data_IF_145662404771
#
_entry.id   IF_145662404771
#
_cell.length_a   1.000
_cell.length_b   1.000
_cell.length_c   1.000
_cell.angle_alpha   90.00
_cell.angle_beta   90.00
_cell.angle_gamma   90.00
#
_symmetry.space_group_name_H-M   'P 1'
#
loop_
_entity.id
_entity.type
_entity.pdbx_description
1 polymer ?
#
# COMPACT_ATOMS: atom_id res chain seq x y z
N UNK A 1 74.02 41.34 -8.92
CA UNK A 1 73.96 41.83 -10.12
C UNK A 1 74.24 41.07 -10.87
N UNK A 2 72.99 41.22 -11.64
CA UNK A 2 72.03 42.44 -12.07
C UNK A 2 71.18 41.56 -12.64
N UNK A 3 69.62 41.83 -12.62
CA UNK A 3 68.10 41.48 -13.45
C UNK A 3 68.50 41.30 -14.57
N UNK A 4 67.49 40.12 -14.96
CA UNK A 4 66.89 40.40 -16.43
C UNK A 4 65.12 39.62 -16.09
N UNK A 5 64.25 41.13 -16.51
CA UNK A 5 62.57 40.57 -16.11
C UNK A 5 61.96 40.37 -17.49
N UNK A 6 61.59 39.00 -17.33
CA UNK A 6 60.13 38.65 -18.07
C UNK A 6 58.94 37.98 -17.92
N UNK A 7 58.02 37.93 -17.71
CA UNK A 7 57.04 38.57 -18.67
C UNK A 7 55.81 38.99 -18.05
N UNK A 8 55.06 39.75 -18.08
CA UNK A 8 53.90 40.55 -17.59
C UNK A 8 52.92 40.50 -18.41
N UNK A 9 53.13 40.10 -20.06
CA UNK A 9 52.60 40.16 -21.15
C UNK A 9 51.46 39.09 -21.42
N UNK A 10 51.24 38.17 -20.47
CA UNK A 10 50.08 36.84 -20.44
C UNK A 10 48.94 37.34 -19.96
N UNK A 11 49.03 37.82 -18.30
CA UNK A 11 47.84 38.50 -17.99
C UNK A 11 46.57 39.24 -18.97
N UNK A 12 47.78 40.51 -19.39
CA UNK A 12 47.23 41.66 -20.37
C UNK A 12 46.23 41.26 -21.11
N UNK A 13 46.91 40.30 -22.05
CA UNK A 13 46.03 39.36 -23.12
C UNK A 13 45.07 38.64 -22.95
N UNK A 14 45.03 37.66 -21.76
CA UNK A 14 44.02 37.17 -20.73
C UNK A 14 42.77 37.97 -20.25
N UNK A 15 42.98 38.67 -19.66
CA UNK A 15 42.01 39.68 -19.09
C UNK A 15 40.86 40.12 -19.82
N UNK A 16 41.48 40.66 -21.07
CA UNK A 16 40.74 41.13 -22.40
C UNK A 16 39.83 40.16 -23.11
N UNK A 17 40.46 39.11 -23.69
CA UNK A 17 40.10 38.04 -24.12
C UNK A 17 38.60 37.13 -23.14
N UNK A 18 39.14 36.91 -21.77
CA UNK A 18 37.96 36.76 -21.21
C UNK A 18 37.09 37.78 -21.21
N UNK A 19 37.16 38.98 -20.85
CA UNK A 19 35.56 40.19 -21.35
C UNK A 19 35.09 40.49 -22.65
N UNK A 20 36.03 39.71 -23.34
CA UNK A 20 35.15 39.67 -24.94
C UNK A 20 34.35 38.13 -25.56
N UNK A 21 35.25 36.92 -24.59
CA UNK A 21 34.65 36.17 -25.16
C UNK A 21 33.38 35.25 -24.17
N UNK A 22 33.64 36.02 -22.94
CA UNK A 22 32.53 35.60 -22.27
C UNK A 22 31.30 36.30 -22.35
N UNK A 23 31.42 37.71 -22.85
CA UNK A 23 29.93 37.88 -23.04
C UNK A 23 29.49 37.53 -24.74
N UNK A 24 30.53 37.39 -25.67
CA UNK A 24 30.15 36.91 -26.67
C UNK A 24 29.08 35.46 -26.68
N UNK A 25 30.00 34.57 -25.76
CA UNK A 25 29.36 32.93 -25.52
C UNK A 25 27.82 33.67 -24.57
N UNK A 26 27.94 34.73 -24.09
CA UNK A 26 25.92 34.40 -23.52
C UNK A 26 25.45 35.30 -24.33
N UNK A 27 26.27 35.85 -25.45
CA UNK A 27 25.05 36.58 -26.40
C UNK A 27 24.88 35.44 -27.36
N UNK A 28 25.66 34.55 -27.94
CA UNK A 28 25.00 33.31 -28.60
C UNK A 28 24.54 32.38 -27.98
N UNK A 29 24.65 32.17 -26.82
CA UNK A 29 23.45 31.36 -25.75
C UNK A 29 22.30 31.90 -25.80
N UNK A 30 22.24 33.74 -25.88
CA UNK A 30 20.68 33.90 -26.04
C UNK A 30 20.28 34.22 -27.39
N UNK A 31 21.13 34.17 -28.58
CA UNK A 31 20.57 33.87 -29.89
C UNK A 31 19.63 32.47 -30.27
N UNK A 32 20.63 31.27 -29.36
CA UNK A 32 20.45 30.08 -29.91
C UNK A 32 19.18 29.72 -29.05
N UNK A 33 19.09 30.15 -27.63
CA UNK A 33 17.78 30.28 -27.02
C UNK A 33 16.37 31.13 -27.56
N UNK A 34 16.69 32.16 -28.49
CA UNK A 34 15.42 32.40 -29.42
C UNK A 34 15.24 32.26 -30.71
N UNK A 35 15.80 31.09 -30.67
CA UNK A 35 15.32 30.17 -32.25
C UNK A 35 14.99 28.72 -32.21
N UNK A 36 15.15 27.75 -30.83
CA UNK A 36 13.59 26.88 -30.51
C UNK A 36 12.25 27.43 -29.95
N UNK A 37 11.92 28.11 -30.97
CA UNK A 37 10.11 27.54 -31.38
C UNK A 37 9.58 26.90 -31.61
N UNK A 38 9.30 25.74 -30.86
CA UNK A 38 8.89 24.03 -30.61
C UNK A 38 8.03 23.74 -30.01
N UNK A 39 6.78 23.69 -29.78
CA UNK A 39 5.79 22.78 -28.76
C UNK A 39 6.03 23.14 -27.07
N UNK A 40 4.64 23.57 -26.35
CA UNK A 40 4.62 23.62 -25.23
C UNK A 40 4.92 22.36 -24.63
N UNK A 41 6.20 21.94 -24.13
CA UNK A 41 6.61 20.64 -23.24
C UNK A 41 5.88 21.54 -21.73
N UNK A 42 5.32 20.69 -21.37
CA UNK A 42 5.13 20.30 -19.71
C UNK A 42 6.03 19.56 -19.09
N UNK A 43 7.47 20.50 -18.84
CA UNK A 43 8.38 19.96 -18.33
C UNK A 43 8.21 19.53 -16.26
N UNK A 44 8.43 18.59 -16.03
CA UNK A 44 8.15 18.42 -14.86
C UNK A 44 8.89 19.52 -13.81
N UNK A 45 8.12 19.66 -12.31
CA UNK A 45 8.24 21.06 -11.60
C UNK A 45 9.79 20.93 -11.04
N UNK A 46 10.62 21.93 -10.67
CA UNK A 46 11.78 21.78 -10.17
C UNK A 46 12.09 23.22 -9.60
N UNK A 47 13.40 23.17 -8.09
CA UNK A 47 13.91 23.99 -7.62
C UNK A 47 14.52 25.02 -8.87
N UNK A 48 15.04 26.33 -7.97
CA UNK A 48 15.39 27.27 -8.58
C UNK A 48 16.89 26.99 -9.24
N UNK A 49 17.19 27.65 -10.19
CA UNK A 49 18.33 27.30 -10.91
C UNK A 49 19.19 28.11 -11.15
N UNK A 50 21.12 27.76 -10.71
CA UNK A 50 22.11 28.41 -11.14
C UNK A 50 22.35 28.74 -12.82
N UNK A 51 22.85 29.84 -13.74
CA UNK A 51 22.70 29.64 -15.19
C UNK A 51 24.31 29.09 -15.17
N UNK A 52 24.93 28.74 -14.64
CA UNK A 52 25.88 27.39 -15.21
C UNK A 52 25.92 26.44 -14.32
N UNK A 53 25.92 25.99 -12.68
CA UNK A 53 26.19 24.92 -12.53
C UNK A 53 24.72 23.98 -12.44
N UNK A 54 23.44 24.96 -12.45
CA UNK A 54 22.18 24.24 -12.21
C UNK A 54 21.58 24.38 -10.73
N UNK A 55 21.43 22.95 -10.89
CA UNK A 55 20.86 22.65 -9.36
C UNK A 55 22.14 22.08 -8.28
N UNK A 56 23.20 22.08 -8.97
CA UNK A 56 24.19 21.50 -8.53
C UNK A 56 24.85 22.07 -6.66
N UNK A 57 24.10 23.33 -6.39
CA UNK A 57 24.31 23.77 -5.32
C UNK A 57 23.35 23.48 -4.29
N UNK A 58 21.98 22.93 -4.77
CA UNK A 58 21.18 21.89 -3.29
C UNK A 58 21.92 21.05 -3.09
N UNK A 59 23.04 20.07 -3.94
CA UNK A 59 23.21 19.05 -3.57
C UNK A 59 24.81 18.83 -2.94
N UNK A 60 25.45 20.01 -3.19
CA UNK A 60 26.95 20.35 -2.75
C UNK A 60 26.95 21.28 -1.58
N UNK A 61 25.83 22.05 -1.22
CA UNK A 61 25.66 23.00 -0.21
C UNK A 61 25.35 21.91 1.26
N UNK A 62 24.69 20.92 0.83
CA UNK A 62 23.86 19.90 2.13
C UNK A 62 25.05 19.34 2.66
N UNK A 63 24.79 19.70 3.98
CA UNK A 63 25.59 18.37 5.06
C UNK A 63 25.41 17.06 5.04
N UNK A 64 24.46 16.68 3.93
CA UNK A 64 24.04 15.07 3.81
C UNK A 64 24.31 14.93 2.87
N UNK A 65 24.15 13.70 2.44
CA UNK A 65 24.58 12.30 0.99
C UNK A 65 23.87 12.98 -0.08
N UNK A 66 24.16 13.45 -1.08
CA UNK A 66 23.64 13.78 -2.16
C UNK A 66 22.28 12.72 -2.41
N UNK A 67 21.85 11.61 -1.97
CA UNK A 67 20.72 10.76 -2.10
C UNK A 67 19.31 11.20 -1.32
N UNK A 68 19.95 12.10 -0.30
CA UNK A 68 18.95 12.48 1.26
C UNK A 68 18.82 13.59 0.34
N UNK A 69 19.79 14.28 -0.21
CA UNK A 69 19.70 16.24 -0.31
C UNK A 69 18.48 15.61 -1.39
N UNK A 70 18.98 14.63 -2.09
CA UNK A 70 17.61 14.38 -3.28
C UNK A 70 16.24 14.27 -3.27
N UNK A 71 15.84 13.71 -2.26
CA UNK A 71 14.86 12.74 -1.30
C UNK A 71 14.18 13.83 -0.36
N UNK A 72 14.92 14.88 -0.21
CA UNK A 72 14.30 16.27 0.98
C UNK A 72 13.75 17.35 -0.41
N UNK A 73 14.21 17.27 -1.83
CA UNK A 73 14.14 17.83 -2.26
C UNK A 73 12.81 17.39 -2.89
N UNK A 74 12.50 16.05 -3.12
CA UNK A 74 11.27 15.35 -3.68
C UNK A 74 10.01 15.37 -3.12
N UNK A 75 10.52 15.23 -1.84
CA UNK A 75 9.34 15.93 -0.80
C UNK A 75 8.25 17.07 -0.86
N UNK A 76 9.87 18.52 -1.60
CA UNK A 76 8.99 19.97 -1.55
C UNK A 76 8.92 19.71 -3.33
N UNK A 77 9.20 18.72 -4.17
CA UNK A 77 8.87 19.38 -6.32
C UNK A 77 8.42 18.42 -6.09
N UNK A 78 7.38 17.04 -5.72
CA UNK A 78 7.05 16.02 -6.73
C UNK A 78 8.13 14.70 -6.18
N UNK A 79 7.49 13.77 -6.92
CA UNK A 79 8.33 12.38 -7.08
C UNK A 79 8.95 12.47 -8.37
N UNK A 80 8.91 12.98 -9.11
CA UNK A 80 9.62 13.14 -10.62
C UNK A 80 9.54 15.01 -10.58
N UNK A 81 11.35 15.09 -10.94
CA UNK A 81 11.27 16.73 -10.98
C UNK A 81 12.64 16.64 -12.12
N UNK A 82 13.24 18.07 -12.28
CA UNK A 82 14.03 17.80 -13.40
C UNK A 82 14.91 19.02 -12.95
N UNK A 83 16.78 18.36 -12.93
CA UNK A 83 17.14 19.08 -12.40
C UNK A 83 18.83 19.14 -13.53
N UNK A 84 18.77 19.80 -13.72
CA UNK A 84 20.23 20.74 -14.41
C UNK A 84 21.37 20.15 -13.92
N UNK A 85 22.03 19.82 -14.26
CA UNK A 85 23.77 19.79 -13.39
C UNK A 85 24.43 20.17 -15.02
N UNK A 86 24.88 21.32 -14.79
CA UNK A 86 25.99 21.76 -15.80
C UNK A 86 24.82 21.58 -16.93
N UNK A 87 25.12 21.20 -18.05
CA UNK A 87 24.57 21.65 -19.33
C UNK A 87 23.92 20.15 -19.80
N UNK A 88 23.74 19.09 -18.89
CA UNK A 88 23.41 18.05 -18.77
C UNK A 88 22.12 18.04 -18.15
N UNK A 89 20.56 17.67 -18.49
CA UNK A 89 19.37 17.46 -18.04
C UNK A 89 19.33 16.25 -17.32
N UNK A 90 19.60 16.43 -15.83
CA UNK A 90 19.25 15.13 -15.03
C UNK A 90 18.04 14.90 -14.80
N UNK A 91 17.21 13.90 -15.06
CA UNK A 91 15.92 13.44 -14.45
C UNK A 91 16.23 12.51 -12.75
N UNK A 92 15.53 13.42 -12.26
CA UNK A 92 15.50 12.70 -10.98
C UNK A 92 14.25 12.62 -10.57
N UNK A 93 13.69 10.57 -10.64
CA UNK A 93 12.98 10.08 -9.77
C UNK A 93 13.00 9.63 -8.41
N UNK A 94 12.03 10.01 -7.83
CA UNK A 94 12.46 9.14 -5.96
C UNK A 94 11.21 8.27 -6.07
N UNK A 95 12.43 7.35 -5.18
CA UNK A 95 11.45 5.86 -5.10
C UNK A 95 10.22 5.97 -4.22
N UNK A 96 9.33 5.38 -4.71
CA UNK A 96 7.99 5.83 -4.11
C UNK A 96 7.97 4.45 -2.94
N UNK A 97 7.13 4.66 -1.68
CA UNK A 97 7.33 3.70 -0.49
C UNK A 97 5.88 3.25 -1.13
N UNK A 98 6.04 2.19 -1.81
CA UNK A 98 4.96 1.49 -2.39
C UNK A 98 3.95 0.63 -1.22
N UNK A 99 4.80 0.22 -0.01
CA UNK A 99 3.90 -0.24 1.23
C UNK A 99 2.92 0.58 1.78
N UNK A 100 3.75 2.05 2.13
CA UNK A 100 2.66 3.13 2.30
C UNK A 100 2.04 3.42 1.30
N UNK A 101 1.69 3.20 0.23
CA UNK A 101 0.59 3.91 -0.82
C UNK A 101 -0.51 3.02 -0.85
N UNK A 102 -0.38 1.38 -0.70
CA UNK A 102 -1.14 0.79 -0.77
C UNK A 102 -1.70 1.14 0.65
N UNK A 103 -1.38 0.35 1.78
CA UNK A 103 -1.97 0.50 2.93
C UNK A 103 -3.12 1.91 3.44
N UNK A 104 -2.41 2.79 2.61
CA UNK A 104 -3.16 4.35 2.78
C UNK A 104 -4.70 4.08 1.46
N UNK A 105 -4.49 3.49 0.47
CA UNK A 105 -5.25 3.65 -0.24
C UNK A 105 -6.38 2.39 0.24
N UNK A 106 -5.15 0.98 0.28
CA UNK A 106 -6.63 0.37 1.11
C UNK A 106 -7.56 0.53 2.78
N UNK A 107 -6.99 1.21 3.25
CA UNK A 107 -7.69 1.71 4.00
C UNK A 107 -9.27 3.03 3.31
N UNK A 108 -8.02 3.96 3.50
CA UNK A 108 -9.30 4.87 2.97
C UNK A 108 -10.41 4.37 2.13
N UNK A 109 -10.15 3.63 1.07
CA UNK A 109 -11.08 2.94 0.30
C UNK A 109 -12.29 1.77 1.14
N UNK A 110 -11.37 1.16 2.09
CA UNK A 110 -11.92 0.39 3.31
C UNK A 110 -13.30 1.40 4.08
N UNK A 111 -12.45 2.80 4.67
CA UNK A 111 -13.40 3.70 5.57
C UNK A 111 -14.61 3.88 4.51
N UNK A 112 -14.48 4.59 3.13
CA UNK A 112 -15.23 5.06 2.98
C UNK A 112 -16.27 4.15 2.15
N UNK A 113 -16.52 2.34 2.07
CA UNK A 113 -16.92 1.94 1.96
C UNK A 113 -17.67 1.42 3.15
N UNK A 114 -17.82 1.46 4.11
CA UNK A 114 -18.04 1.49 5.58
C UNK A 114 -18.78 2.07 6.24
N UNK A 115 -18.30 3.65 6.33
CA UNK A 115 -18.52 4.69 7.31
C UNK A 115 -19.01 6.26 5.87
N UNK A 116 -18.67 5.89 4.58
CA UNK A 116 -18.42 7.27 3.75
C UNK A 116 -17.17 7.81 4.06
N UNK A 117 -17.45 8.86 3.41
CA UNK A 117 -16.04 9.96 3.09
C UNK A 117 -15.77 10.02 4.70
N UNK A 118 -14.89 10.44 5.37
CA UNK A 118 -14.45 11.70 6.54
C UNK A 118 -13.18 12.58 5.26
N UNK A 119 -13.94 13.23 6.92
CA UNK A 119 -12.68 14.98 6.52
C UNK A 119 -11.34 14.09 7.07
N UNK A 120 -10.31 14.72 6.76
CA UNK A 120 -8.83 14.56 6.85
C UNK A 120 -8.20 14.53 8.01
N UNK A 121 -8.67 14.82 9.20
CA UNK A 121 -8.42 15.01 10.36
C UNK A 121 -9.13 14.03 11.33
N UNK A 122 -10.55 13.21 11.07
CA UNK A 122 -11.39 12.11 11.63
C UNK A 122 -10.41 11.07 10.88
N UNK A 123 -10.28 10.26 9.79
CA UNK A 123 -9.24 9.83 9.14
C UNK A 123 -8.47 9.89 9.52
N UNK A 124 -7.10 11.10 10.18
CA UNK A 124 -5.83 10.79 10.45
C UNK A 124 -6.14 10.31 12.05
N UNK A 125 -7.38 10.49 12.61
CA UNK A 125 -7.56 9.89 14.24
C UNK A 125 -8.29 8.54 13.87
N UNK A 126 -8.84 8.27 12.99
CA UNK A 126 -9.04 7.13 13.29
C UNK A 126 -8.01 5.78 12.70
N UNK A 127 -7.32 6.79 11.50
CA UNK A 127 -5.98 5.40 11.67
C UNK A 127 -4.82 5.37 12.74
N UNK A 128 -4.92 6.11 13.17
CA UNK A 128 -3.90 6.51 14.34
C UNK A 128 -4.54 5.53 15.53
N UNK A 129 -5.91 5.53 15.76
CA UNK A 129 -6.59 4.50 16.47
C UNK A 129 -6.28 3.03 16.37
N UNK A 130 -6.91 2.57 15.04
CA UNK A 130 -6.43 1.87 14.40
C UNK A 130 -4.87 1.17 14.77
N UNK A 131 -4.05 1.96 14.38
CA UNK A 131 -2.61 1.62 14.43
C UNK A 131 -2.33 1.27 16.11
N UNK A 132 -2.94 1.95 16.89
CA UNK A 132 -2.28 1.87 18.32
C UNK A 132 -3.12 0.34 18.83
N UNK A 133 -4.22 0.12 18.00
CA UNK A 133 -4.63 -1.19 18.57
C UNK A 133 -4.10 -2.48 17.70
N UNK A 134 -3.77 -2.57 17.08
CA UNK A 134 -2.28 -3.48 16.09
C UNK A 134 -1.46 -3.26 17.07
N UNK A 135 -0.79 -2.33 17.31
CA UNK A 135 0.39 -3.00 18.21
C UNK A 135 0.42 -3.20 19.70
N UNK A 136 -0.78 -3.56 20.21
CA UNK A 136 -1.29 -4.36 21.51
C UNK A 136 -1.76 -5.92 21.50
N UNK A 137 -2.43 -6.03 20.23
CA UNK A 137 -3.08 -7.41 19.83
C UNK A 137 -2.01 -8.45 19.52
N UNK A 138 -0.42 -8.07 19.03
CA UNK A 138 0.34 -9.35 18.48
C UNK A 138 1.59 -9.63 19.62
N UNK A 139 1.68 -8.23 20.61
CA UNK A 139 2.01 -8.78 21.76
C UNK A 139 1.44 -9.70 22.82
N UNK A 140 1.73 -10.79 22.74
CA UNK A 140 1.14 -11.88 23.51
C UNK A 140 1.46 -11.45 25.26
N UNK A 141 0.40 -10.76 25.52
CA UNK A 141 0.78 -10.29 27.20
C UNK A 141 0.84 -10.82 28.14
N UNK A 142 1.02 -10.48 29.31
CA UNK A 142 1.20 -10.75 30.90
C UNK A 142 0.44 -11.85 31.16
N UNK A 143 -1.15 -10.87 31.05
CA UNK A 143 -2.64 -11.89 31.13
C UNK A 143 -2.82 -12.38 29.66
N UNK A 144 -1.96 -12.52 28.85
CA UNK A 144 -2.24 -13.78 27.85
C UNK A 144 -1.59 -14.77 27.89
N UNK A 145 -0.48 -15.11 28.12
CA UNK A 145 0.37 -16.11 28.81
C UNK A 145 -0.07 -16.24 30.18
N UNK A 146 -0.49 -15.74 31.27
CA UNK A 146 -0.31 -16.24 32.26
C UNK A 146 -2.35 -15.73 32.66
N UNK A 147 -3.02 -16.11 32.62
CA UNK A 147 -4.37 -15.72 32.26
C UNK A 147 -4.91 -15.93 33.88
N UNK A 148 -4.82 -17.38 34.46
CA UNK A 148 -5.18 -17.45 35.88
C UNK A 148 -4.21 -16.61 36.80
N UNK A 149 -3.49 -15.92 36.62
CA UNK A 149 -2.14 -15.49 37.60
C UNK A 149 -2.91 -13.71 38.07
N UNK A 150 -3.59 -13.43 38.77
CA UNK A 150 -3.84 -12.00 39.66
C UNK A 150 -2.48 -11.50 39.72
N UNK A 151 -1.41 -11.56 39.60
CA UNK A 151 -0.45 -10.86 39.56
C UNK A 151 -0.24 -10.70 38.56
N UNK A 152 -0.01 -11.21 37.31
CA UNK A 152 0.15 -11.32 35.76
C UNK A 152 -1.24 -10.17 34.94
N UNK A 153 -2.25 -10.06 35.94
CA UNK A 153 -3.20 -9.17 35.58
C UNK A 153 -2.55 -7.66 36.20
N UNK A 154 -2.52 -7.75 37.43
CA UNK A 154 -2.42 -6.46 38.09
C UNK A 154 -1.37 -6.11 37.60
N UNK A 155 0.29 -6.26 37.41
CA UNK A 155 1.30 -5.74 36.79
C UNK A 155 1.48 -5.12 35.56
N UNK A 156 0.25 -5.92 34.59
CA UNK A 156 0.02 -5.41 33.68
C UNK A 156 -0.70 -3.87 33.18
N UNK A 157 -0.08 -3.02 32.23
CA UNK A 157 -0.61 -2.06 31.93
C UNK A 157 -1.47 -2.19 30.75
N UNK A 158 -1.57 -3.29 30.49
CA UNK A 158 -1.80 -3.15 28.53
C UNK A 158 -3.66 -3.48 29.19
N UNK A 159 -4.02 -4.17 29.76
CA UNK A 159 -5.64 -4.49 30.14
C UNK A 159 -6.30 -2.43 30.37
N UNK A 160 -5.53 -1.71 31.06
CA UNK A 160 -5.87 0.06 31.29
C UNK A 160 -6.06 0.47 30.12
N UNK A 161 -5.14 0.40 29.20
CA UNK A 161 -4.54 0.70 28.00
C UNK A 161 -5.65 0.41 26.84
N UNK A 162 -5.90 -0.54 26.75
CA UNK A 162 -6.90 -1.46 26.29
C UNK A 162 -8.14 -0.63 26.37
N UNK A 163 -8.90 -0.65 27.67
CA UNK A 163 -9.76 0.21 27.94
C UNK A 163 -9.86 1.79 27.76
N UNK A 164 -8.66 2.35 28.17
CA UNK A 164 -9.11 3.45 27.43
C UNK A 164 -8.74 3.99 25.72
N UNK A 165 -7.95 3.66 25.13
CA UNK A 165 -8.33 2.76 23.73
C UNK A 165 -9.45 2.82 23.05
N UNK A 166 -10.50 1.97 23.92
CA UNK A 166 -11.75 1.26 23.59
C UNK A 166 -12.78 2.66 24.15
N UNK A 167 -12.44 2.86 24.71
CA UNK A 167 -13.32 4.49 25.21
C UNK A 167 -13.44 5.51 24.08
N UNK A 168 -11.56 5.61 23.70
CA UNK A 168 -11.31 6.55 22.55
C UNK A 168 -12.24 6.08 21.50
N UNK A 169 -12.02 5.25 21.16
CA UNK A 169 -12.61 4.48 19.69
C UNK A 169 -14.15 4.57 19.59
N UNK A 170 -14.86 4.03 20.52
CA UNK A 170 -16.06 4.23 21.47
C UNK A 170 -16.85 5.81 20.63
N UNK A 171 -16.21 6.53 21.71
CA UNK A 171 -16.31 7.86 21.44
C UNK A 171 -16.26 8.65 20.31
N UNK A 172 -15.25 8.38 19.33
CA UNK A 172 -15.18 8.38 18.11
C UNK A 172 -16.39 7.92 17.09
N UNK A 173 -16.64 6.91 17.32
CA UNK A 173 -17.95 6.34 16.28
C UNK A 173 -18.97 6.82 16.63
N UNK A 174 -19.33 7.31 17.63
CA UNK A 174 -20.22 7.84 18.50
C UNK A 174 -20.81 9.33 17.72
N UNK A 175 -19.64 9.91 17.57
CA UNK A 175 -19.81 11.28 16.82
C UNK A 175 -20.07 10.63 15.02
N UNK A 176 -19.70 10.18 14.73
CA UNK A 176 -19.74 9.28 13.16
C UNK A 176 -21.37 8.94 12.83
N UNK A 177 -21.43 8.25 14.12
CA UNK A 177 -23.10 7.55 13.64
C UNK A 177 -23.80 8.81 13.62
N UNK A 178 -23.53 9.49 14.97
CA UNK A 178 -24.70 10.42 14.99
C UNK A 178 -24.56 11.72 13.72
N UNK A 179 -23.47 11.77 13.40
CA UNK A 179 -23.43 12.53 11.42
C UNK A 179 -24.08 11.63 10.32
N UNK A 180 -24.11 10.25 10.81
CA UNK A 180 -24.83 9.54 9.58
C UNK A 180 -26.31 10.02 9.90
N UNK A 181 -26.92 9.41 11.22
CA UNK A 181 -28.20 9.70 12.03
C UNK A 181 -28.71 11.09 11.28
N UNK A 182 -27.79 12.50 11.24
CA UNK A 182 -28.18 13.68 10.87
C UNK A 182 -28.68 13.73 9.25
N UNK A 183 -27.50 13.15 9.02
CA UNK A 183 -27.72 13.16 7.48
C UNK A 183 -28.62 12.75 6.63
N UNK A 184 -28.94 11.62 7.14
CA UNK A 184 -30.09 10.88 7.18
C UNK A 184 -31.73 10.94 7.13
N UNK A 185 -31.76 11.91 8.11
CA UNK A 185 -32.95 12.63 8.66
C UNK A 185 -33.45 13.70 7.92
N UNK A 186 -32.06 14.48 7.03
CA UNK A 186 -32.30 15.69 6.72
C UNK A 186 -32.75 14.97 4.54
N UNK A 187 -31.98 14.01 4.39
CA UNK A 187 -32.52 13.38 3.51
C UNK A 187 -33.68 13.09 3.03
N UNK A 188 -34.15 12.42 4.32
CA UNK A 188 -35.78 12.16 4.63
C UNK A 188 -37.21 13.22 4.38
N UNK A 189 -36.13 14.83 4.56
CA UNK A 189 -36.61 15.54 4.74
C UNK A 189 -37.15 16.56 3.61
N UNK A 190 -36.27 16.24 2.72
CA UNK A 190 -35.77 17.09 1.19
C UNK A 190 -36.16 16.40 0.25
N UNK A 191 -36.81 15.43 0.18
CA UNK A 191 -37.55 14.53 -0.59
C UNK A 191 -36.54 14.34 -1.86
N UNK A 192 -35.69 13.82 -1.40
CA UNK A 192 -34.26 13.87 -2.51
C UNK A 192 -33.21 13.03 -2.47
N UNK A 193 -33.30 12.36 -3.72
CA UNK A 193 -31.59 11.98 -4.10
C UNK A 193 -31.39 10.42 -3.55
N UNK A 194 -31.24 9.57 -4.58
CA UNK A 194 -30.65 8.18 -3.99
C UNK A 194 -29.37 8.34 -3.58
N UNK A 195 -28.94 8.73 -2.17
CA UNK A 195 -27.72 8.56 -1.32
C UNK A 195 -27.34 7.25 -1.51
N UNK A 196 -25.89 7.11 -1.66
CA UNK A 196 -25.16 5.91 -2.21
C UNK A 196 -25.23 5.39 -0.65
N UNK A 197 -25.70 5.15 0.28
CA UNK A 197 -25.77 3.92 1.03
C UNK A 197 -24.69 2.99 1.03
N UNK A 198 -23.86 2.99 2.60
CA UNK A 198 -22.92 2.82 2.91
C UNK A 198 -23.12 1.45 3.92
N UNK A 199 -22.17 0.73 4.83
CA UNK A 199 -22.55 -0.01 5.34
C UNK A 199 -23.42 0.33 6.54
N UNK A 200 -22.52 1.29 7.27
CA UNK A 200 -22.86 1.52 8.45
C UNK A 200 -24.81 2.34 8.51
N UNK A 201 -24.57 2.92 6.91
CA UNK A 201 -26.59 3.21 6.31
C UNK A 201 -27.42 2.24 6.62
N UNK A 202 -26.34 1.07 6.47
CA UNK A 202 -27.20 -0.28 6.53
C UNK A 202 -28.08 -0.93 7.73
N UNK A 203 -26.73 -0.92 8.38
CA UNK A 203 -26.72 -1.56 9.84
C UNK A 203 -27.48 -0.55 10.42
N UNK A 204 -27.80 1.16 10.15
CA UNK A 204 -29.00 1.46 11.45
C UNK A 204 -29.97 1.06 11.10
N UNK A 205 -29.89 1.45 8.89
CA UNK A 205 -31.30 0.79 8.78
C UNK A 205 -32.13 -0.33 9.09
N UNK A 206 -31.40 -1.48 9.50
CA UNK A 206 -31.51 -2.79 10.11
C UNK A 206 -31.97 -2.70 11.77
N UNK A 207 -31.32 -1.84 12.55
CA UNK A 207 -31.59 -1.18 13.61
C UNK A 207 -32.84 -0.75 14.01
N UNK A 208 -33.30 0.04 13.44
CA UNK A 208 -34.57 0.91 13.08
C UNK A 208 -35.76 -0.72 12.89
N UNK A 209 -35.45 -1.09 11.55
CA UNK A 209 -36.12 -2.44 11.12
C UNK A 209 -36.25 -3.80 12.40
N UNK A 210 -35.80 -3.65 12.90
CA UNK A 210 -35.60 -4.93 13.79
C UNK A 210 -36.33 -5.10 14.87
N UNK A 211 -37.71 -5.63 14.64
CA UNK A 211 -38.65 -6.25 15.81
C UNK A 211 -38.25 -6.51 16.61
N UNK A 212 -37.63 -6.76 18.18
CA UNK A 212 -37.86 -7.49 18.85
C UNK A 212 -36.31 -8.81 19.03
N UNK A 213 -36.52 -9.16 20.53
CA UNK A 213 -35.93 -10.01 21.22
C UNK A 213 -34.81 -10.29 21.19
N UNK A 214 -33.90 -10.07 20.17
CA UNK A 214 -32.01 -9.70 20.26
C UNK A 214 -31.80 -8.26 19.45
N UNK A 215 -32.02 -7.16 19.64
CA UNK A 215 -31.92 -5.71 19.32
C UNK A 215 -30.69 -6.00 19.09
N UNK A 216 -30.08 -5.15 17.54
CA UNK A 216 -28.79 -5.08 17.21
C UNK A 216 -28.64 -3.27 17.91
N UNK A 217 -27.90 -3.44 18.81
CA UNK A 217 -27.61 -1.88 19.92
C UNK A 217 -26.30 -1.24 18.85
N UNK A 218 -26.54 0.28 19.65
CA UNK A 218 -25.43 1.01 18.94
C UNK A 218 -23.61 0.19 18.81
N UNK A 219 -23.71 -0.42 20.45
CA UNK A 219 -22.16 -1.03 20.42
C UNK A 219 -21.94 -2.10 19.66
N UNK A 220 -23.06 -3.01 19.18
CA UNK A 220 -22.53 -3.81 18.23
C UNK A 220 -22.43 -3.47 16.66
N UNK A 221 -23.38 -2.63 16.44
CA UNK A 221 -22.78 -2.05 15.18
C UNK A 221 -21.37 -1.12 15.37
N UNK A 222 -21.05 -0.20 16.15
CA UNK A 222 -19.61 0.65 16.22
C UNK A 222 -18.71 -0.86 16.45
N UNK A 223 -18.72 -1.81 16.77
CA UNK A 223 -17.54 -3.00 16.53
C UNK A 223 -17.89 -3.71 15.52
N UNK A 224 -18.67 -3.89 14.64
CA UNK A 224 -19.23 -4.40 13.48
C UNK A 224 -17.82 -3.98 12.46
N UNK A 225 -18.49 -2.29 12.34
CA UNK A 225 -17.71 -1.08 11.44
C UNK A 225 -16.03 -1.37 11.80
N UNK A 226 -15.98 -1.00 12.87
CA UNK A 226 -14.37 -0.94 13.99
C UNK A 226 -13.79 -2.38 13.16
N UNK A 227 -14.12 -3.51 12.53
CA UNK A 227 -13.74 -5.05 12.57
C UNK A 227 -13.57 -5.09 11.39
N UNK A 228 -15.01 -4.51 10.63
CA UNK A 228 -14.57 -4.34 9.15
C UNK A 228 -13.42 -3.64 8.52
N UNK A 229 -13.63 -2.58 9.00
CA UNK A 229 -12.56 -1.76 8.28
C UNK A 229 -10.82 -2.34 9.15
N UNK A 230 -10.62 -2.51 9.72
CA UNK A 230 -9.71 -3.38 10.55
C UNK A 230 -9.01 -4.37 9.55
N UNK A 231 -10.11 -5.46 9.16
CA UNK A 231 -10.10 -6.93 8.84
C UNK A 231 -9.75 -6.74 7.10
N UNK A 232 -10.62 -5.38 6.42
CA UNK A 232 -10.13 -5.09 5.33
C UNK A 232 -9.07 -4.50 4.75
N UNK A 233 -8.62 -3.53 5.60
CA UNK A 233 -7.38 -3.05 5.89
C UNK A 233 -6.30 -3.44 5.37
N UNK A 234 -6.20 -4.36 6.77
CA UNK A 234 -4.62 -4.87 7.01
C UNK A 234 -4.36 -5.90 6.27
N UNK A 235 -4.99 -6.90 6.12
CA UNK A 235 -5.15 -8.18 5.13
C UNK A 235 -4.83 -7.87 3.65
N UNK A 236 -5.87 -7.05 2.90
CA UNK A 236 -5.55 -7.06 1.64
C UNK A 236 -4.27 -5.82 0.77
N UNK A 237 -4.12 -5.09 2.19
CA UNK A 237 -2.90 -3.87 2.10
C UNK A 237 -1.83 -4.84 1.79
N UNK A 238 -1.57 -6.07 3.17
CA UNK A 238 -0.80 -6.87 2.86
C UNK A 238 -0.51 -7.62 1.78
N UNK A 239 -1.33 -8.42 1.36
CA UNK A 239 -1.65 -9.33 0.11
C UNK A 239 -0.97 -8.09 -1.57
N UNK A 240 -1.53 -6.89 -1.30
CA UNK A 240 -1.03 -6.10 -2.19
C UNK A 240 0.30 -5.90 -1.98
N UNK A 241 1.07 -5.89 -1.56
CA UNK A 241 3.03 -5.45 -1.23
C UNK A 241 3.19 -6.89 -1.44
N UNK A 242 2.85 -7.99 -1.24
CA UNK A 242 3.06 -9.25 -1.69
C UNK A 242 3.11 -9.39 -3.25
N UNK A 243 2.28 -9.59 -3.57
CA UNK A 243 2.27 -9.72 -4.91
C UNK A 243 3.02 -8.55 -5.79
N UNK A 244 3.33 -7.73 -5.23
CA UNK A 244 3.84 -6.45 -5.84
C UNK A 244 5.40 -7.06 -6.02
N UNK A 245 5.69 -7.76 -4.70
CA UNK A 245 7.24 -7.97 -4.32
C UNK A 245 7.05 -9.21 -4.89
N UNK A 246 6.35 -10.04 -5.27
CA UNK A 246 6.72 -11.22 -6.25
C UNK A 246 6.73 -11.01 -7.64
N UNK A 247 5.78 -10.39 -8.04
CA UNK A 247 6.32 -9.87 -9.06
C UNK A 247 6.99 -9.03 -10.15
N UNK A 248 7.81 -8.15 -8.71
CA UNK A 248 9.25 -7.46 -8.99
C UNK A 248 10.11 -8.42 -8.92
N UNK A 249 10.55 -9.33 -8.16
CA UNK A 249 11.18 -10.47 -8.47
C UNK A 249 11.10 -11.90 -9.64
N UNK A 250 10.02 -11.66 -9.98
CA UNK A 250 9.94 -12.85 -11.28
C UNK A 250 9.43 -11.54 -12.12
N UNK A 251 10.16 -11.15 -12.81
CA UNK A 251 9.82 -10.20 -14.27
C UNK A 251 9.05 -10.17 -15.47
N UNK A 252 9.19 -12.03 -15.64
CA UNK A 252 8.12 -12.44 -16.83
C UNK A 252 7.24 -12.40 -16.31
N UNK A 253 6.49 -13.06 -15.04
CA UNK A 253 5.34 -13.08 -14.64
C UNK A 253 4.77 -11.43 -14.27
N UNK A 254 5.17 -10.59 -14.03
CA UNK A 254 5.19 -9.14 -14.13
C UNK A 254 4.66 -8.67 -15.56
N UNK A 255 5.37 -8.99 -16.76
CA UNK A 255 5.23 -8.46 -18.37
C UNK A 255 4.11 -9.41 -18.52
N UNK A 256 4.06 -10.50 -18.18
CA UNK A 256 2.55 -11.33 -18.41
C UNK A 256 1.01 -10.56 -17.96
N UNK A 257 1.53 -10.52 -17.08
CA UNK A 257 -0.16 -9.78 -16.26
C UNK A 257 -0.30 -8.26 -16.26
N UNK A 258 1.34 -7.52 -17.01
CA UNK A 258 0.88 -6.03 -17.37
C UNK A 258 0.62 -6.03 -19.16
N UNK A 259 1.20 -6.89 -19.34
CA UNK A 259 0.55 -7.80 -21.01
C UNK A 259 -1.32 -7.42 -20.91
N UNK A 260 -1.26 -8.11 -19.89
CA UNK A 260 -2.80 -8.96 -19.84
C UNK A 260 -3.94 -7.53 -19.61
N UNK A 261 -3.44 -7.19 -18.38
CA UNK A 261 -4.11 -6.16 -18.23
C UNK A 261 -4.23 -4.61 -19.24
N UNK A 262 -3.12 -4.88 -19.43
CA UNK A 262 -3.47 -3.45 -20.89
C UNK A 262 -3.88 -3.61 -21.88
N UNK A 263 -3.86 -5.23 -22.64
CA UNK A 263 -4.47 -5.33 -23.59
C UNK A 263 -6.21 -5.85 -23.17
N UNK A 264 -6.69 -6.08 -22.35
CA UNK A 264 -7.76 -6.07 -21.66
C UNK A 264 -8.61 -4.60 -21.62
N UNK A 265 -7.93 -3.30 -20.73
CA UNK A 265 -8.52 -2.60 -20.90
C UNK A 265 -8.01 -1.27 -22.13
N UNK A 266 -7.33 -1.91 -23.30
CA UNK A 266 -6.84 -0.87 -24.15
C UNK A 266 -8.24 0.46 -24.49
N UNK A 267 -7.80 1.29 -24.82
CA UNK A 267 -8.94 2.59 -24.86
C UNK A 267 -9.09 2.66 -23.50
N UNK A 268 -9.20 2.27 -22.42
CA UNK A 268 -9.66 2.27 -21.21
C UNK A 268 -8.50 3.79 -20.82
N UNK A 269 -8.79 4.76 -19.99
CA UNK A 269 -7.93 6.19 -19.18
C UNK A 269 -8.00 5.26 -17.88
N UNK A 270 -8.79 4.38 -17.06
CA UNK A 270 -9.09 4.12 -15.75
C UNK A 270 -9.53 2.71 -15.76
N UNK A 271 -8.84 2.42 -14.80
CA UNK A 271 -9.50 0.74 -14.24
C UNK A 271 -10.76 0.74 -13.59
N UNK A 272 -11.70 -0.01 -13.90
CA UNK A 272 -13.37 -0.18 -13.14
C UNK A 272 -13.37 -1.41 -13.08
N UNK A 273 -14.55 -1.23 -12.09
CA UNK A 273 -15.03 -2.97 -12.15
C UNK A 273 -15.01 -3.80 -12.77
N UNK A 274 -15.56 -3.15 -13.97
CA UNK A 274 -16.53 -3.44 -15.10
C UNK A 274 -15.69 -4.16 -16.20
N UNK A 275 -14.31 -3.87 -16.37
CA UNK A 275 -12.86 -4.12 -16.47
C UNK A 275 -12.12 -5.00 -16.11
N UNK A 276 -12.86 -6.32 -15.23
CA UNK A 276 -11.71 -6.58 -14.04
C UNK A 276 -12.30 -8.51 -15.02
N UNK A 277 -13.35 -8.21 -15.61
CA UNK A 277 -14.35 -9.39 -15.92
C UNK A 277 -13.41 -11.08 -16.69
N UNK A 278 -12.13 -10.41 -17.48
CA UNK A 278 -11.06 -11.05 -18.06
C UNK A 278 -9.91 -11.03 -17.69
N UNK A 279 -9.61 -10.40 -16.67
CA UNK A 279 -8.62 -10.84 -16.40
C UNK A 279 -7.96 -11.81 -15.59
N UNK A 280 -7.32 -13.08 -16.69
CA UNK A 280 -7.32 -14.27 -15.98
C UNK A 280 -6.27 -14.41 -15.23
N UNK A 281 -4.74 -14.23 -16.03
CA UNK A 281 -3.68 -13.94 -15.36
C UNK A 281 -3.45 -13.63 -13.90
N UNK A 282 -4.06 -11.96 -14.26
CA UNK A 282 -4.27 -11.54 -12.24
C UNK A 282 -4.65 -12.74 -11.71
N UNK A 283 -5.43 -13.35 -11.93
CA UNK A 283 -6.13 -13.79 -10.91
C UNK A 283 -5.15 -15.22 -10.62
N UNK A 284 -4.48 -15.66 -11.47
CA UNK A 284 -3.32 -16.61 -11.16
C UNK A 284 -2.79 -16.02 -10.26
N UNK A 285 -1.87 -14.57 -10.59
CA UNK A 285 -1.24 -13.99 -9.24
C UNK A 285 -1.98 -13.94 -8.30
N UNK A 286 -2.87 -13.45 -8.18
CA UNK A 286 -3.68 -13.33 -6.58
C UNK A 286 -3.53 -14.65 -5.78
N UNK A 287 -4.20 -15.55 -6.61
CA UNK A 287 -3.90 -16.43 -5.87
C UNK A 287 -2.58 -17.36 -5.41
N UNK A 288 -1.89 -17.28 -6.33
CA UNK A 288 -0.35 -17.85 -5.75
C UNK A 288 0.55 -16.93 -4.81
N UNK A 289 -0.10 -15.73 -4.90
CA UNK A 289 0.45 -14.44 -3.53
C UNK A 289 -0.11 -15.21 -2.39
N UNK A 290 -1.52 -15.41 -2.45
CA UNK A 290 -2.33 -15.68 -1.07
C UNK A 290 -1.90 -17.02 -0.83
N UNK A 291 -1.43 -18.17 -2.01
CA UNK A 291 -0.65 -19.47 -1.34
C UNK A 291 0.74 -19.62 -0.57
N UNK A 292 1.51 -18.41 -1.35
CA UNK A 292 2.61 -18.27 -0.75
C UNK A 292 2.73 -17.29 0.53
N UNK A 293 2.15 -16.43 0.89
CA UNK A 293 2.03 -15.12 1.59
C UNK A 293 0.22 -15.29 2.19
N UNK A 294 -0.13 -15.75 2.93
CA UNK A 294 -1.13 -16.36 3.59
C UNK A 294 -0.92 -15.23 4.26
N UNK A 295 -2.22 -13.88 4.56
CA UNK A 295 -1.83 -12.63 5.29
C UNK A 295 -2.18 -13.30 6.97
N UNK A 296 -2.88 -14.13 7.48
CA UNK A 296 -3.24 -14.27 8.46
C UNK A 296 -3.14 -15.78 8.86
N UNK A 297 -2.64 -16.17 10.24
CA UNK A 297 -2.68 -17.79 11.23
C UNK A 297 -4.32 -17.88 10.60
N UNK A 298 -4.47 -19.26 10.62
CA UNK A 298 -6.35 -19.73 11.01
C UNK A 298 -6.05 -20.31 12.97
N UNK A 299 -6.95 -19.55 13.40
CA UNK A 299 -7.27 -19.83 14.85
C UNK A 299 -8.94 -20.49 15.14
N UNK A 300 -8.44 -21.87 15.89
CA UNK A 300 -9.89 -22.65 16.42
C UNK A 300 -9.55 -22.76 17.85
N UNK A 301 -11.21 -22.77 18.46
CA UNK A 301 -10.98 -23.25 19.95
C UNK A 301 -11.80 -24.76 19.87
N UNK A 302 -11.05 -25.67 20.94
CA UNK A 302 -11.81 -27.12 20.74
C UNK A 302 -13.00 -27.01 21.38
N UNK A 303 -13.86 -27.52 20.81
CA UNK A 303 -15.18 -27.94 21.93
C UNK A 303 -15.01 -28.78 22.84
N UNK A 304 -16.01 -29.40 23.70
CA UNK A 304 -16.08 -30.55 24.56
C UNK A 304 -15.68 -32.21 23.61
N UNK A 305 -14.41 -32.56 24.42
CA UNK A 305 -14.15 -34.07 23.48
C UNK A 305 -14.36 -34.30 22.84
N UNK A 306 -12.89 -33.69 21.96
CA UNK A 306 -12.86 -33.63 20.56
C UNK A 306 -11.60 -34.97 20.46
N UNK A 307 -11.88 -35.56 19.51
CA UNK A 307 -10.07 -36.54 18.86
C UNK A 307 -9.66 -35.67 17.42
N UNK A 308 -8.65 -35.17 17.71
CA UNK A 308 -8.32 -34.56 16.28
C UNK A 308 -7.02 -35.64 16.16
N UNK A 309 -6.84 -36.50 14.67
CA UNK A 309 -6.16 -37.41 14.11
C UNK A 309 -6.11 -39.03 15.27
N UNK A 310 -6.61 -38.86 16.26
CA UNK A 310 -6.97 -39.78 17.04
C UNK A 310 -6.61 -39.63 18.50
N UNK A 311 -6.21 -38.79 18.59
CA UNK A 311 -5.66 -37.69 19.70
C UNK A 311 -6.46 -37.20 20.10
N UNK A 312 -6.90 -37.32 21.67
CA UNK A 312 -7.95 -36.30 22.35
C UNK A 312 -6.73 -35.12 22.84
N UNK A 313 -8.03 -34.20 21.93
CA UNK A 313 -7.53 -32.53 22.86
C UNK A 313 -8.44 -32.29 23.50
N UNK A 314 -7.53 -31.49 24.70
CA UNK A 314 -8.52 -30.68 26.30
C UNK A 314 -9.74 -29.56 25.47
N UNK A 315 -10.37 -29.70 26.00
CA UNK A 315 -11.39 -28.36 25.49
C UNK A 315 -10.74 -26.86 25.99
N UNK A 316 -11.61 -26.36 24.98
CA UNK A 316 -10.70 -24.81 25.15
C UNK A 316 -9.41 -24.84 24.55
N UNK A 317 -8.57 -25.97 24.86
CA UNK A 317 -7.35 -25.78 23.57
C UNK A 317 -7.54 -25.35 21.98
N UNK A 318 -6.95 -24.21 22.26
CA UNK A 318 -6.50 -23.35 20.70
C UNK A 318 -5.50 -24.32 19.64
N UNK A 319 -6.29 -24.60 18.49
CA UNK A 319 -5.81 -25.31 17.15
C UNK A 319 -5.38 -24.17 16.63
N UNK A 320 -3.90 -24.17 16.21
CA UNK A 320 -3.32 -23.50 14.89
C UNK A 320 -3.36 -24.03 13.29
N UNK A 321 -4.01 -23.58 12.33
CA UNK A 321 -4.29 -24.28 11.23
C UNK A 321 -3.49 -23.42 10.60
N UNK A 322 -1.86 -24.03 10.17
CA UNK A 322 -0.80 -22.92 9.56
C UNK A 322 -0.91 -23.42 7.80
N UNK A 323 -1.40 -22.41 7.48
CA UNK A 323 -1.96 -22.06 6.03
C UNK A 323 -0.37 -22.16 5.00
N UNK A 324 0.37 -21.03 5.86
CA UNK A 324 1.90 -21.29 5.13
C UNK A 324 2.64 -22.31 5.15
N UNK A 325 2.38 -23.19 5.93
CA UNK A 325 3.15 -23.88 5.80
C UNK A 325 2.55 -25.07 4.58
N UNK A 326 1.19 -25.17 4.42
CA UNK A 326 0.23 -26.25 3.82
C UNK A 326 0.33 -25.72 2.48
N UNK A 327 0.58 -24.63 2.67
CA UNK A 327 0.50 -23.86 0.92
C UNK A 327 2.24 -24.23 0.64
N UNK A 328 3.29 -24.68 1.72
CA UNK A 328 4.49 -25.01 0.78
C UNK A 328 4.63 -26.97 1.35
N UNK A 329 4.07 -27.50 1.29
CA UNK A 329 3.70 -28.76 1.58
C UNK A 329 3.97 -29.41 0.12
N UNK A 330 5.30 -29.74 -0.06
CA UNK A 330 5.57 -30.36 -1.04
C UNK A 330 4.83 -32.05 -1.53
N UNK A 331 3.86 -32.41 -0.53
CA UNK A 331 2.79 -33.51 -1.21
C UNK A 331 2.18 -32.76 -1.85
N UNK A 332 1.48 -31.63 -2.00
CA UNK A 332 0.22 -30.86 -2.56
C UNK A 332 0.93 -30.33 -3.54
N UNK A 333 2.12 -29.70 -3.56
CA UNK A 333 2.46 -28.54 -4.53
C UNK A 333 3.94 -28.63 -5.24
N UNK A 334 3.85 -28.85 -6.03
CA UNK A 334 5.37 -29.11 -7.22
C UNK A 334 5.56 -27.41 -6.66
N UNK A 335 7.31 -27.74 -7.10
CA UNK A 335 8.22 -26.66 -6.53
C UNK A 335 7.59 -25.23 -5.79
N UNK A 336 7.08 -26.03 -4.60
CA UNK A 336 6.35 -25.38 -3.22
C UNK A 336 6.60 -23.86 -2.92
N UNK A 337 8.06 -23.37 -2.75
CA UNK A 337 8.57 -22.74 -2.78
C UNK A 337 8.41 -21.71 -3.88
N UNK A 338 8.21 -21.67 -4.61
CA UNK A 338 8.66 -20.95 -5.78
C UNK A 338 6.80 -20.36 -6.09
N UNK A 339 6.95 -18.96 -6.32
CA UNK A 339 6.77 -18.32 -7.25
C UNK A 339 5.61 -18.60 -8.43
N UNK A 340 4.82 -19.62 -9.09
CA UNK A 340 4.43 -19.96 -10.25
C UNK A 340 2.92 -19.99 -10.28
N UNK A 341 2.66 -18.81 -10.42
CA UNK A 341 1.07 -18.33 -11.09
C UNK A 341 0.33 -19.85 -12.11
N UNK A 342 1.53 -19.78 -13.06
CA UNK A 342 0.58 -20.82 -13.60
C UNK A 342 -0.21 -22.09 -13.38
N UNK A 343 0.41 -23.13 -12.01
CA UNK A 343 0.32 -23.67 -11.33
C UNK A 343 -1.41 -24.22 -11.13
N UNK A 344 -2.28 -22.62 -11.05
CA UNK A 344 -3.67 -22.58 -11.10
C UNK A 344 -4.46 -22.56 -12.29
N UNK A 345 -3.77 -22.40 -13.51
CA UNK A 345 -4.21 -22.85 -14.87
C UNK A 345 -5.25 -23.40 -15.56
N UNK A 346 -4.70 -24.74 -14.96
CA UNK A 346 -5.96 -25.80 -14.53
C UNK A 346 -6.85 -26.21 -14.37
N UNK A 347 -8.12 -27.21 -15.08
CA UNK A 347 -9.41 -27.61 -14.52
C UNK A 347 -8.84 -28.34 -13.54
N UNK A 348 -9.38 -27.62 -12.22
CA UNK A 348 -9.94 -28.77 -11.17
C UNK A 348 -8.71 -28.45 -10.13
N UNK A 349 -7.89 -27.05 -10.79
CA UNK A 349 -7.21 -26.42 -9.33
C UNK A 349 -7.76 -25.75 -8.01
N UNK A 350 -7.11 -25.67 -6.81
CA UNK A 350 -8.09 -24.95 -5.49
C UNK A 350 -8.60 -23.28 -5.97
N UNK A 351 -9.99 -23.50 -5.25
CA UNK A 351 -10.53 -22.37 -5.51
C UNK A 351 -10.70 -21.98 -4.10
N UNK A 352 -11.71 -20.09 -3.93
CA UNK A 352 -11.69 -19.84 -2.49
C UNK A 352 -12.69 -20.19 -2.08
N UNK A 353 -13.48 -21.37 -2.37
CA UNK A 353 -15.02 -21.61 -1.66
C UNK A 353 -14.16 -22.71 -0.10
N UNK A 354 -12.90 -22.89 0.09
CA UNK A 354 -12.41 -23.54 1.12
C UNK A 354 -12.72 -24.82 1.54
N UNK A 355 -13.26 -25.54 0.01
CA UNK A 355 -13.04 -27.21 -0.34
C UNK A 355 -11.95 -28.24 -0.40
N UNK A 356 -11.13 -26.71 -1.21
CA UNK A 356 -9.40 -27.44 -0.77
C UNK A 356 -8.65 -27.73 -0.19
N UNK A 357 -8.66 -28.31 1.30
CA UNK A 357 -7.58 -27.76 2.38
C UNK A 357 -6.30 -27.64 2.67
N UNK A 358 -5.76 -28.17 0.88
CA UNK A 358 -4.49 -27.66 0.73
C UNK A 358 -4.27 -26.38 0.56
N UNK A 359 -5.55 -25.27 0.22
CA UNK A 359 -5.09 -24.02 -0.08
C UNK A 359 -6.35 -23.42 0.71
N UNK A 360 -6.05 -22.80 1.97
CA UNK A 360 -7.02 -22.16 2.57
C UNK A 360 -6.71 -20.78 2.89
N UNK A 361 -6.42 -19.78 2.13
CA UNK A 361 -6.27 -18.25 2.26
C UNK A 361 -7.35 -18.02 3.03
N UNK A 362 -8.45 -18.44 3.03
CA UNK A 362 -9.77 -17.03 3.79
C UNK A 362 -10.21 -18.34 4.79
N UNK A 363 -9.60 -19.36 4.76
CA UNK A 363 -10.69 -20.44 5.64
C UNK A 363 -11.40 -20.98 4.96
N UNK A 364 -11.96 -21.77 5.92
CA UNK A 364 -13.21 -22.88 5.27
C UNK A 364 -14.72 -23.10 6.40
N UNK A 365 -15.69 -23.38 6.05
CA UNK A 365 -17.01 -23.80 6.43
C UNK A 365 -17.73 -21.96 7.44
N UNK A 366 -18.09 -22.66 8.18
CA UNK A 366 -19.03 -21.65 8.85
C UNK A 366 -17.94 -20.33 9.31
N UNK A 367 -16.91 -20.52 9.07
CA UNK A 367 -16.09 -19.15 9.94
C UNK A 367 -14.99 -19.07 8.38
N UNK A 368 -15.04 -19.36 7.53
CA UNK A 368 -14.50 -18.67 6.44
C UNK A 368 -14.82 -17.11 6.44
N UNK A 369 -14.02 -16.93 5.34
CA UNK A 369 -13.56 -15.09 5.69
C UNK A 369 -15.37 -13.95 4.58
N UNK A 370 -15.91 -13.88 5.65
CA UNK A 370 -17.10 -13.05 5.17
C UNK A 370 -16.49 -12.03 4.51
N UNK A 371 -15.18 -11.65 4.14
CA UNK A 371 -15.21 -10.60 3.40
C UNK A 371 -14.22 -10.93 1.88
N UNK A 372 -14.25 -12.18 1.65
CA UNK A 372 -13.89 -12.66 0.06
C UNK A 372 -14.13 -11.94 -1.19
N UNK A 373 -15.63 -11.69 -1.29
CA UNK A 373 -15.76 -11.22 -2.46
C UNK A 373 -14.68 -9.80 -3.14
N UNK A 374 -15.37 -9.08 -1.15
CA UNK A 374 -14.72 -7.06 -1.15
C UNK A 374 -12.73 -7.34 -1.22
N UNK A 375 -12.75 -8.43 -0.69
CA UNK A 375 -10.97 -8.28 -0.91
C UNK A 375 -10.98 -8.56 -2.36
N UNK A 376 -11.23 -9.58 -2.76
CA UNK A 376 -10.91 -10.24 -4.02
C UNK A 376 -10.28 -8.90 -5.00
N UNK A 377 -12.70 -8.12 -5.16
CA UNK A 377 -12.18 -6.82 -5.74
C UNK A 377 -11.54 -5.65 -5.51
N UNK A 378 -10.92 -5.60 -4.39
CA UNK A 378 -9.94 -4.55 -3.45
C UNK A 378 -8.20 -4.93 -4.64
N UNK A 379 -8.04 -6.40 -4.41
CA UNK A 379 -7.07 -6.98 -4.76
C UNK A 379 -6.89 -6.80 -6.31
N UNK A 380 -7.56 -7.60 -7.11
CA UNK A 380 -8.38 -6.86 -8.30
C UNK A 380 -7.83 -5.71 -9.09
N UNK A 381 -8.47 -4.72 -8.73
CA UNK A 381 -8.91 -3.22 -8.72
C UNK A 381 -7.35 -2.63 -8.71
N UNK A 382 -6.90 -2.89 -7.51
CA UNK A 382 -5.75 -2.12 -7.36
C UNK A 382 -4.40 -2.44 -7.71
N UNK A 383 -4.53 -4.09 -8.11
CA UNK A 383 -3.29 -4.61 -8.70
C UNK A 383 -3.36 -4.36 -9.98
N UNK A 384 -4.85 -4.35 -11.01
CA UNK A 384 -4.53 -4.30 -12.15
C UNK A 384 -4.19 -2.71 -12.37
N UNK A 385 -5.09 -1.65 -11.43
CA UNK A 385 -4.59 -0.22 -11.63
C UNK A 385 -2.68 -0.15 -11.63
N UNK A 386 -2.20 -0.72 -10.62
CA UNK A 386 -1.23 -0.23 -10.62
C UNK A 386 0.05 -0.95 -11.98
N UNK A 387 -0.85 -2.47 -12.63
CA UNK A 387 -0.05 -3.08 -13.46
C UNK A 387 -0.39 -1.83 -15.15
N UNK A 388 -1.35 -1.59 -14.96
CA UNK A 388 -2.34 -0.87 -16.12
C UNK A 388 -1.43 0.83 -16.10
N UNK A 389 -1.05 1.50 -14.88
CA UNK A 389 -0.55 2.58 -15.13
C UNK A 389 0.99 2.97 -15.41
N UNK A 390 1.48 1.80 -14.35
CA UNK A 390 2.86 1.99 -14.39
C UNK A 390 3.76 0.41 -15.02
N UNK A 391 4.80 1.00 -15.40
CA UNK A 391 6.00 0.72 -15.58
C UNK A 391 6.71 0.28 -14.14
N UNK A 392 6.98 -0.87 -13.24
CA UNK A 392 7.89 -0.74 -12.31
C UNK A 392 9.19 -1.49 -12.10
N UNK A 393 10.14 -0.62 -11.62
CA UNK A 393 11.76 -1.00 -11.01
C UNK A 393 11.94 -0.83 -10.06
N UNK A 394 12.86 -1.67 -9.65
CA UNK A 394 13.53 -1.85 -8.22
C UNK A 394 14.92 -0.52 -7.99
N UNK A 395 15.08 0.06 -6.72
CA UNK A 395 15.70 0.95 -6.71
C UNK A 395 17.58 0.64 -7.11
N UNK A 396 18.07 1.48 -7.42
CA UNK A 396 19.91 1.41 -7.27
C UNK A 396 20.13 0.34 -8.48
N UNK A 397 19.59 -0.10 -9.60
CA UNK A 397 19.86 -0.94 -9.84
C UNK A 397 19.98 -2.43 -9.60
N UNK A 398 19.32 -3.08 -8.21
CA UNK A 398 18.97 -3.97 -7.13
C UNK A 398 18.32 -4.92 -8.47
N UNK A 399 18.71 -5.99 -8.44
CA UNK A 399 18.53 -7.15 -9.20
C UNK A 399 17.43 -7.64 -8.22
N UNK A 400 16.49 -8.85 -9.06
CA UNK A 400 15.34 -9.12 -8.45
C UNK A 400 15.56 -10.31 -7.30
N UNK A 401 16.63 -10.57 -7.60
CA UNK A 401 17.19 -12.12 -6.58
C UNK A 401 17.26 -11.23 -5.04
N UNK A 402 18.05 -9.65 -4.85
CA UNK A 402 18.31 -8.99 -3.99
C UNK A 402 17.23 -8.41 -2.99
N UNK A 403 16.12 -8.36 -3.22
CA UNK A 403 14.98 -7.97 -2.88
C UNK A 403 14.59 -8.87 -1.52
N UNK A 404 14.40 -8.02 -0.63
CA UNK A 404 14.34 -8.49 0.86
C UNK A 404 12.60 -9.39 1.01
N UNK A 405 12.47 -10.48 0.74
CA UNK A 405 11.33 -11.21 1.09
C UNK A 405 10.83 -12.06 2.77
N UNK A 406 11.93 -11.35 3.52
CA UNK A 406 11.35 -11.85 4.92
C UNK A 406 10.73 -11.01 6.02
N UNK A 407 9.35 -12.23 6.38
CA UNK A 407 8.68 -11.11 6.78
C UNK A 407 8.47 -10.88 8.43
N UNK A 408 7.69 -10.16 8.81
CA UNK A 408 7.75 -9.58 10.01
C UNK A 408 6.66 -10.63 10.86
N UNK A 409 7.55 -10.28 12.35
CA UNK A 409 6.80 -11.24 13.01
C UNK A 409 5.52 -10.86 13.43
N UNK A 410 4.68 -11.09 13.81
CA UNK A 410 2.99 -10.41 13.92
C UNK A 410 2.09 -11.14 13.80
N UNK A 411 0.61 -10.33 14.16
CA UNK A 411 -0.38 -11.08 13.56
C UNK A 411 -0.73 -11.65 12.47
N UNK A 412 -0.29 -10.56 11.49
CA UNK A 412 -0.66 -10.85 9.92
C UNK A 412 0.79 -10.40 9.57
N UNK A 413 1.55 -11.30 8.12
CA UNK A 413 2.11 -11.82 7.46
C UNK A 413 2.77 -10.96 6.77
N UNK A 414 3.55 -9.85 7.36
CA UNK A 414 3.50 -8.25 6.90
C UNK A 414 5.40 -8.57 6.14
N UNK A 415 5.59 -7.88 5.02
CA UNK A 415 7.24 -7.68 4.57
C UNK A 415 7.30 -6.77 5.49
N UNK A 416 9.03 -7.45 6.44
CA UNK A 416 9.53 -6.81 6.85
C UNK A 416 10.01 -5.35 6.83
N UNK A 417 10.51 -5.30 5.34
CA UNK A 417 11.01 -3.76 4.97
C UNK A 417 10.19 -3.38 3.82
N UNK A 418 9.96 -2.44 4.14
CA UNK A 418 8.85 -1.56 3.04
C UNK A 418 9.67 -2.04 1.68
N UNK A 419 8.42 -1.70 0.32
CA UNK A 419 8.41 -2.07 -0.41
C UNK A 419 9.08 -0.41 -1.63
N UNK A 420 9.97 -0.38 -1.52
CA UNK A 420 10.67 1.35 -2.30
C UNK A 420 10.61 0.70 -3.67
N UNK A 421 9.97 1.35 -4.74
CA UNK A 421 9.99 1.13 -6.07
C UNK A 421 10.19 2.69 -7.18
N UNK A 422 10.40 2.20 -7.98
CA UNK A 422 10.86 3.43 -8.92
C UNK A 422 8.83 2.66 -9.92
N UNK A 423 8.36 3.78 -10.15
CA UNK A 423 6.85 4.12 -10.87
C UNK A 423 7.69 4.97 -12.65
N UNK A 424 7.38 4.11 -13.23
CA UNK A 424 7.59 4.53 -14.87
C UNK A 424 5.59 4.71 -15.25
N UNK A 425 5.38 6.11 -15.65
CA UNK A 425 4.23 6.34 -16.27
C UNK A 425 4.33 5.72 -17.02
N UNK A 426 2.55 4.75 -17.65
CA UNK A 426 2.99 4.11 -18.84
C UNK A 426 1.88 5.04 -19.14
N UNK A 427 0.43 4.64 -18.93
CA UNK A 427 -0.81 5.33 -19.13
C UNK A 427 -0.99 6.44 -18.16
N UNK A 428 -1.38 7.35 -18.98
CA UNK A 428 -0.88 8.89 -17.86
C UNK A 428 -2.40 9.09 -17.24
N UNK A 429 -2.70 9.20 -16.37
CA UNK A 429 -3.96 9.48 -15.44
C UNK A 429 -4.94 10.44 -16.11
N UNK A 430 -6.14 10.66 -16.32
CA UNK A 430 -6.66 12.05 -16.47
C UNK A 430 -6.16 13.13 -15.59
N UNK A 431 -5.44 14.10 -16.15
CA UNK A 431 -5.38 15.75 -15.51
C UNK A 431 -6.66 16.07 -15.18
N UNK A 432 -7.19 16.00 -14.15
CA UNK A 432 -8.91 17.13 -14.04
C UNK A 432 -8.09 18.17 -13.58
#
# INVERSE_FOLDING_TARGET
>A
MAMAAESPAYYSLLLPLLLVVVPALYLVGLFRSRRRSAGRQRFPPGPWALPVIGHLHHLAGSSVPPHHAMRDLARRHGPLMLLRFCQLPVLAAAAVNLTRGLASFVADSSVQAMIGRLRSDDRDTLFTLLREGFKIVPGMTLPDLFPSSRLAMLLSRVPARIEHRNKRMAAFMDSVIQQHRAKRSAARADGGEEHTEDLLDVLLRLQDDMDSQYPLTTDNIKLVIIDMISASSETTSTTLVWAMAELLRKPAAMRRAQDEVRRQLDGHRTVTEDGLTDLHYLRLVIKETLRLHPPVMLIRECGPRQQVLGFDVPHGAMVLVNAWAMGRDPAHWDSAEEFVPERFESCGTPDFKGVDFEFLPFGAGRRICPGVSFGLVHLELALAALLFHFDWKLPDGMVPEELDMTEEAGLTTRRRAELLVFAVPRVPLPTE
#
